data_IF_444056470941
#
_entry.id   IF_444056470941
#
_cell.length_a   1.000
_cell.length_b   1.000
_cell.length_c   1.000
_cell.angle_alpha   90.00
_cell.angle_beta   90.00
_cell.angle_gamma   90.00
#
_symmetry.space_group_name_H-M   'P 1'
#
loop_
_entity.id
_entity.type
_entity.pdbx_description
1 polymer ?
#
# COMPACT_ATOMS: atom_id res chain seq x y z
N UNK A 1 -5.06 29.18 -7.21
CA UNK A 1 -5.21 28.47 -5.63
C UNK A 1 -6.00 27.04 -6.55
N UNK A 2 -6.74 27.09 -6.72
CA UNK A 2 -7.10 25.64 -7.45
C UNK A 2 -5.99 24.31 -8.38
N UNK A 3 -4.86 25.65 -8.81
CA UNK A 3 -4.28 25.01 -9.99
C UNK A 3 -2.88 24.08 -9.32
N UNK A 4 -2.83 24.68 -8.28
CA UNK A 4 -2.01 24.62 -7.12
C UNK A 4 -2.23 23.40 -6.31
N UNK A 5 -3.24 23.00 -5.30
CA UNK A 5 -3.73 21.91 -5.24
C UNK A 5 -3.98 20.81 -5.68
N UNK A 6 -4.53 20.66 -6.93
CA UNK A 6 -4.46 19.51 -7.91
C UNK A 6 -2.99 19.34 -8.45
N UNK A 7 -1.67 19.92 -7.97
CA UNK A 7 -0.31 19.55 -8.27
C UNK A 7 -0.19 19.09 -7.16
N UNK A 8 -0.55 19.70 -5.63
CA UNK A 8 0.30 19.61 -4.64
C UNK A 8 -0.34 17.84 -3.75
N UNK A 9 -1.54 17.68 -3.93
CA UNK A 9 -2.51 16.43 -3.14
C UNK A 9 -1.61 15.51 -3.57
N UNK A 10 -1.41 15.01 -5.12
CA UNK A 10 -0.90 13.72 -6.00
C UNK A 10 0.67 13.21 -4.87
N UNK A 11 1.72 14.38 -5.05
CA UNK A 11 2.70 14.15 -4.45
C UNK A 11 2.95 14.16 -3.18
N UNK A 12 2.22 14.77 -2.53
CA UNK A 12 1.75 14.43 -0.40
C UNK A 12 1.20 12.74 -0.62
N UNK A 13 0.05 12.37 -1.44
CA UNK A 13 -0.44 11.06 -1.26
C UNK A 13 0.81 10.14 -1.65
N UNK A 14 1.49 10.13 -2.51
CA UNK A 14 2.09 9.33 -3.41
C UNK A 14 3.64 9.34 -1.77
N UNK A 15 4.01 10.48 -1.36
CA UNK A 15 5.18 10.60 0.14
C UNK A 15 4.63 9.54 0.93
N UNK A 16 3.34 10.13 1.46
CA UNK A 16 3.12 9.27 2.59
C UNK A 16 2.66 8.08 2.40
N UNK A 17 2.22 7.54 1.28
CA UNK A 17 2.70 6.15 0.98
C UNK A 17 3.91 4.89 0.97
N UNK A 18 4.78 6.33 0.42
CA UNK A 18 5.99 5.41 0.30
C UNK A 18 6.73 5.17 2.01
N UNK A 19 6.64 6.50 2.40
CA UNK A 19 6.68 6.23 3.81
C UNK A 19 5.45 5.16 4.77
N UNK A 20 4.75 5.10 4.50
CA UNK A 20 3.78 4.17 4.98
C UNK A 20 4.23 2.29 4.61
N UNK A 21 4.48 2.46 3.52
CA UNK A 21 5.80 1.04 3.28
C UNK A 21 6.83 0.95 3.61
N UNK A 22 7.93 2.01 3.82
CA UNK A 22 8.98 1.63 4.68
C UNK A 22 8.81 1.42 5.90
N UNK A 23 8.11 2.26 6.44
CA UNK A 23 7.43 1.98 7.89
C UNK A 23 7.17 0.38 7.95
N UNK A 24 6.29 0.20 7.69
CA UNK A 24 5.69 -1.43 7.62
C UNK A 24 6.18 -2.48 6.88
N UNK A 25 7.20 -2.43 6.23
CA UNK A 25 8.55 -3.23 6.05
C UNK A 25 9.18 -3.42 6.99
N UNK A 26 9.75 -2.66 8.09
CA UNK A 26 10.78 -2.41 9.01
C UNK A 26 9.91 -3.65 10.17
N UNK A 27 8.40 -2.56 10.29
CA UNK A 27 7.36 -3.15 11.16
C UNK A 27 7.06 -4.77 11.11
N UNK A 28 6.99 -5.34 9.69
CA UNK A 28 6.98 -6.55 9.59
C UNK A 28 7.76 -7.34 9.96
N UNK A 29 9.23 -7.29 10.37
CA UNK A 29 10.41 -8.04 11.24
C UNK A 29 9.78 -8.15 12.82
N UNK A 30 9.07 -6.99 13.25
CA UNK A 30 8.73 -6.86 14.70
C UNK A 30 8.04 -7.81 15.37
N UNK A 31 8.29 -8.85 16.69
CA UNK A 31 7.72 -9.43 16.95
C UNK A 31 6.60 -8.87 18.20
N UNK A 32 5.41 -8.59 18.20
CA UNK A 32 4.63 -7.89 19.40
C UNK A 32 4.91 -8.92 20.77
N UNK A 33 4.58 -9.82 20.49
CA UNK A 33 4.72 -10.69 21.75
C UNK A 33 6.50 -11.13 22.95
N UNK A 34 7.56 -10.73 21.80
CA UNK A 34 8.77 -10.63 22.23
C UNK A 34 9.38 -9.36 22.42
N UNK A 35 8.86 -8.20 21.87
CA UNK A 35 9.42 -6.95 21.64
C UNK A 35 10.73 -7.26 20.95
N UNK A 36 10.74 -7.69 20.42
CA UNK A 36 12.25 -7.78 19.38
C UNK A 36 12.11 -8.37 17.76
N UNK A 37 12.65 -7.80 16.63
CA UNK A 37 13.21 -8.32 15.57
C UNK A 37 13.35 -9.48 15.55
N UNK A 38 12.89 -9.88 14.27
CA UNK A 38 12.86 -11.62 14.16
C UNK A 38 13.23 -11.60 12.51
N UNK A 39 14.44 -11.78 11.64
CA UNK A 39 14.49 -11.48 10.46
C UNK A 39 14.04 -12.77 9.70
N UNK A 40 14.23 -13.98 10.53
CA UNK A 40 14.18 -15.62 9.75
C UNK A 40 13.10 -15.79 9.82
N UNK A 41 12.02 -14.77 10.14
CA UNK A 41 10.44 -15.50 9.54
C UNK A 41 10.57 -15.63 8.04
N UNK A 42 10.41 -16.70 7.23
CA UNK A 42 9.84 -15.91 5.75
C UNK A 42 8.68 -15.80 5.56
N UNK A 43 7.80 -15.64 6.25
CA UNK A 43 6.02 -15.02 6.27
C UNK A 43 6.39 -13.50 6.14
N UNK A 44 7.85 -12.85 6.92
CA UNK A 44 7.44 -11.43 7.21
C UNK A 44 8.25 -10.97 5.77
N UNK A 45 8.66 -11.99 4.79
CA UNK A 45 8.66 -11.44 3.44
C UNK A 45 7.97 -11.21 2.47
N UNK A 46 6.95 -11.79 2.64
CA UNK A 46 5.40 -11.71 1.95
C UNK A 46 5.23 -10.36 1.37
N UNK A 47 4.85 -9.48 2.41
CA UNK A 47 4.88 -7.95 2.54
C UNK A 47 5.43 -7.20 1.71
N UNK A 48 7.04 -7.08 1.98
CA UNK A 48 7.85 -6.59 1.63
C UNK A 48 7.99 -7.03 0.00
N UNK A 49 7.56 -8.26 -0.78
CA UNK A 49 7.39 -8.70 -2.32
C UNK A 49 6.55 -7.75 -2.36
N UNK A 50 5.26 -8.13 -1.75
CA UNK A 50 3.63 -7.40 -2.41
C UNK A 50 4.33 -5.88 -2.69
N UNK A 51 4.94 -5.05 -1.70
CA UNK A 51 5.37 -3.56 -1.63
C UNK A 51 5.93 -2.99 -3.04
N UNK A 52 7.12 -3.88 -3.57
CA UNK A 52 7.85 -3.92 -5.07
C UNK A 52 6.85 -3.72 -5.97
N UNK A 53 5.39 -4.45 -6.30
CA UNK A 53 4.12 -4.13 -6.83
C UNK A 53 3.72 -2.68 -6.73
N UNK A 54 3.31 -2.25 -5.29
CA UNK A 54 2.73 -1.53 -5.01
C UNK A 54 4.21 0.36 -5.24
N UNK A 55 4.87 0.04 -5.27
CA UNK A 55 6.27 1.02 -5.80
C UNK A 55 6.25 1.09 -7.07
N UNK A 56 6.24 0.28 -7.76
CA UNK A 56 5.61 0.12 -9.48
C UNK A 56 4.40 1.09 -10.14
N UNK A 57 3.80 0.65 -9.34
CA UNK A 57 2.47 1.58 -9.32
C UNK A 57 2.56 2.99 -9.15
N UNK A 58 2.80 3.50 -8.07
CA UNK A 58 3.29 4.69 -7.92
C UNK A 58 4.30 5.45 -8.58
N UNK A 59 5.64 4.21 -9.23
CA UNK A 59 6.02 5.01 -9.93
C UNK A 59 5.02 5.71 -11.65
N UNK A 60 4.29 4.36 -12.43
CA UNK A 60 3.87 4.85 -13.06
C UNK A 60 2.56 5.61 -13.33
N UNK A 61 2.19 5.62 -12.03
CA UNK A 61 1.37 6.49 -11.61
C UNK A 61 1.83 8.76 -11.57
N UNK A 62 2.82 8.38 -10.95
CA UNK A 62 3.54 9.76 -11.05
C UNK A 62 4.30 10.03 -12.11
N UNK A 63 4.51 9.22 -12.98
CA UNK A 63 5.15 9.76 -14.40
C UNK A 63 3.72 9.72 -15.14
N UNK A 64 2.75 9.32 -15.16
CA UNK A 64 1.35 9.48 -15.83
C UNK A 64 0.77 10.91 -15.51
N UNK A 65 0.67 11.05 -14.19
CA UNK A 65 0.31 13.06 -13.64
C UNK A 65 1.75 13.34 -14.25
N UNK A 66 2.91 13.26 -14.34
CA UNK A 66 3.96 14.03 -14.30
C UNK A 66 4.16 15.28 -16.09
N UNK A 67 4.16 13.27 -17.18
CA UNK A 67 3.93 14.21 -18.40
C UNK A 67 2.28 14.19 -18.87
N UNK A 68 1.51 14.39 -17.95
CA UNK A 68 -0.09 14.56 -18.58
C UNK A 68 -0.15 13.62 -19.96
N UNK A 69 -0.05 12.20 -19.39
CA UNK A 69 -0.37 11.00 -20.34
C UNK A 69 -1.44 10.29 -20.08
N UNK A 70 -2.37 10.09 -20.93
CA UNK A 70 -3.19 9.45 -21.22
C UNK A 70 -2.75 8.13 -20.41
N UNK A 71 -3.94 7.12 -19.40
CA UNK A 71 -3.36 5.83 -19.04
C UNK A 71 -3.20 4.52 -20.32
N UNK A 72 -2.42 3.90 -20.16
CA UNK A 72 -1.87 2.78 -21.27
C UNK A 72 -2.36 1.35 -20.59
N UNK A 73 -2.19 0.23 -21.18
CA UNK A 73 -2.17 -1.33 -20.78
C UNK A 73 -1.29 -1.15 -20.27
N UNK A 74 -0.01 -0.97 -20.01
CA UNK A 74 1.10 -1.20 -18.60
C UNK A 74 0.52 -0.65 -17.07
N UNK A 75 -0.16 0.13 -17.48
CA UNK A 75 -0.92 1.06 -15.88
C UNK A 75 -2.15 0.17 -15.71
N UNK A 76 -2.89 0.21 -17.11
CA UNK A 76 -4.05 -0.59 -16.58
C UNK A 76 -4.07 -2.29 -15.75
N UNK A 77 -3.23 -2.86 -16.11
CA UNK A 77 -2.96 -4.20 -15.55
C UNK A 77 -1.89 -4.18 -13.87
N UNK A 78 -1.53 -3.08 -14.05
CA UNK A 78 -0.82 -3.03 -12.83
C UNK A 78 -1.72 -2.38 -11.74
N UNK A 79 -2.60 -1.50 -12.37
CA UNK A 79 -3.57 -1.37 -10.92
C UNK A 79 -4.64 -2.16 -10.80
N UNK A 80 -4.59 -3.18 -11.92
CA UNK A 80 -5.65 -4.56 -11.30
C UNK A 80 -4.72 -5.58 -10.46
N UNK A 81 -3.38 -5.73 -10.92
CA UNK A 81 -2.89 -6.34 -9.78
C UNK A 81 -3.07 -5.61 -8.39
N UNK A 82 -2.41 -4.27 -8.30
CA UNK A 82 -3.05 -3.94 -7.35
C UNK A 82 -4.05 -4.03 -6.50
N UNK A 83 -5.45 -4.00 -7.26
CA UNK A 83 -6.46 -4.56 -6.28
C UNK A 83 -6.54 -5.44 -5.52
N UNK A 84 -5.55 -6.86 -5.91
CA UNK A 84 -5.33 -7.96 -4.82
C UNK A 84 -4.44 -7.84 -4.13
N UNK A 85 -3.72 -6.82 -4.18
CA UNK A 85 -2.77 -6.17 -3.40
C UNK A 85 -3.36 -5.36 -1.84
N UNK A 86 -4.34 -4.96 -2.31
CA UNK A 86 -5.20 -3.77 -1.36
C UNK A 86 -6.07 -5.20 -0.52
N UNK A 87 -6.74 -6.34 -1.11
CA UNK A 87 -6.90 -7.48 -0.55
C UNK A 87 -6.21 -7.85 0.44
N UNK A 88 -4.88 -8.07 -0.05
CA UNK A 88 -3.59 -8.52 1.08
C UNK A 88 -3.64 -7.72 2.06
N UNK A 89 -3.46 -6.82 2.21
CA UNK A 89 -3.45 -5.50 3.07
C UNK A 89 -4.85 -5.44 3.83
N UNK A 90 -5.83 -5.38 3.45
CA UNK A 90 -7.15 -5.66 4.31
C UNK A 90 -6.69 -6.92 5.31
N UNK A 91 -6.38 -7.98 4.71
CA UNK A 91 -6.16 -9.35 5.49
C UNK A 91 -5.10 -8.96 6.55
N UNK A 92 -4.09 -8.64 6.31
CA UNK A 92 -2.66 -8.43 7.19
C UNK A 92 -2.90 -6.99 8.47
N UNK A 93 -4.30 -6.32 8.25
CA UNK A 93 -5.32 -5.51 9.32
C UNK A 93 -5.98 -6.42 10.34
N UNK A 94 -6.56 -7.38 9.58
CA UNK A 94 -7.41 -8.83 10.12
C UNK A 94 -6.24 -9.40 11.28
N UNK A 95 -5.90 -9.89 10.67
CA UNK A 95 -4.38 -10.98 11.20
C UNK A 95 -3.67 -10.08 12.56
N UNK A 96 -3.35 -8.62 12.44
CA UNK A 96 -2.49 -7.77 13.33
C UNK A 96 -4.14 -7.67 14.54
N UNK A 97 -5.12 -7.27 13.95
CA UNK A 97 -6.63 -7.21 14.77
C UNK A 97 -6.56 -8.63 15.88
N UNK A 98 -6.17 -9.58 14.97
CA UNK A 98 -6.65 -10.89 16.03
C UNK A 98 -5.53 -10.74 16.85
N UNK A 99 -4.61 -10.88 16.50
CA UNK A 99 -2.89 -10.97 17.99
C UNK A 99 -3.50 -9.94 18.97
N UNK A 100 -3.81 -8.80 18.58
CA UNK A 100 -4.49 -7.78 19.72
C UNK A 100 -5.57 -8.64 20.68
N UNK A 101 -6.64 -8.98 20.22
CA UNK A 101 -7.16 -9.58 20.58
C UNK A 101 -6.98 -11.19 21.58
N UNK A 102 -6.13 -11.50 20.91
CA UNK A 102 -5.41 -12.67 21.92
C UNK A 102 -4.75 -12.49 22.87
N UNK A 103 -4.72 -11.18 23.40
CA UNK A 103 -4.01 -10.74 24.92
C UNK A 103 -4.17 -11.26 25.95
N UNK A 104 -5.79 -11.94 26.45
CA UNK A 104 -6.09 -12.26 27.69
C UNK A 104 -5.54 -14.11 27.76
N UNK A 105 -5.19 -15.00 26.42
CA UNK A 105 -4.51 -16.32 26.45
C UNK A 105 -3.29 -16.14 26.59
N UNK A 106 -2.60 -15.28 27.48
CA UNK A 106 -1.13 -15.41 27.45
C UNK A 106 -1.25 -14.76 28.97
N UNK A 107 -2.24 -14.45 29.54
CA UNK A 107 -2.30 -13.49 31.20
C UNK A 107 -1.14 -14.25 32.22
N UNK A 108 -0.92 -15.21 31.64
CA UNK A 108 0.24 -16.26 32.78
C UNK A 108 1.66 -16.54 32.29
N UNK A 109 1.82 -15.39 31.08
CA UNK A 109 2.99 -15.23 30.23
C UNK A 109 3.59 -13.84 30.13
N UNK A 110 4.61 -13.25 30.54
CA UNK A 110 4.92 -12.18 30.97
C UNK A 110 4.80 -11.50 28.87
N UNK A 111 3.60 -11.02 29.32
CA UNK A 111 3.38 -9.67 27.74
C UNK A 111 4.30 -8.58 28.25
N UNK A 112 5.34 -8.10 27.15
CA UNK A 112 5.85 -6.77 27.17
C UNK A 112 4.55 -5.55 27.20
N UNK A 113 5.32 -4.59 27.88
CA UNK A 113 3.84 -3.76 27.73
C UNK A 113 3.99 -2.50 26.56
N UNK A 114 4.75 -2.76 25.46
CA UNK A 114 4.73 -2.25 24.56
C UNK A 114 4.03 -3.37 23.44
N UNK A 115 3.06 -4.21 24.09
CA UNK A 115 2.70 -4.73 22.73
C UNK A 115 1.05 -4.54 22.51
N UNK A 116 0.18 -3.69 23.08
CA UNK A 116 -0.65 -3.07 22.59
C UNK A 116 -0.75 -1.76 22.39
N UNK A 117 0.53 -0.56 22.69
CA UNK A 117 0.96 0.71 22.11
C UNK A 117 1.39 -0.02 20.32
N UNK A 118 2.17 -0.73 20.69
CA UNK A 118 2.42 -1.38 19.23
C UNK A 118 1.81 -1.91 18.12
N UNK A 119 0.87 -2.43 18.53
CA UNK A 119 -0.10 -2.96 17.96
C UNK A 119 -1.05 -1.95 17.34
N UNK A 120 -1.48 -1.58 18.51
CA UNK A 120 -2.34 0.16 17.90
C UNK A 120 -1.66 0.53 16.60
N UNK A 121 -0.29 1.13 16.75
CA UNK A 121 0.39 1.90 16.12
C UNK A 121 0.61 1.00 14.15
N UNK A 122 1.12 -0.58 14.59
CA UNK A 122 0.86 -1.24 13.26
C UNK A 122 -0.25 -1.15 12.24
N UNK A 123 -1.20 -1.05 13.32
CA UNK A 123 -2.98 -1.32 12.62
C UNK A 123 -3.53 0.07 12.16
N UNK A 124 -2.84 1.01 12.72
CA UNK A 124 -3.15 2.17 12.18
C UNK A 124 -1.82 2.88 11.11
N UNK A 125 -1.04 2.19 11.02
CA UNK A 125 -0.23 2.71 9.59
C UNK A 125 -0.56 1.79 8.42
N UNK A 126 -1.28 0.47 8.94
CA UNK A 126 -1.42 -0.19 7.66
C UNK A 126 -3.06 -0.15 7.14
N UNK A 127 -4.00 0.48 8.20
CA UNK A 127 -5.39 1.24 7.54
C UNK A 127 -5.13 2.94 6.90
N UNK A 128 -4.09 3.30 7.58
CA UNK A 128 -3.45 4.48 6.39
C UNK A 128 -3.31 3.56 5.25
N UNK A 129 -2.32 3.19 5.00
CA UNK A 129 -2.26 2.15 3.62
C UNK A 129 -3.16 1.95 3.08
N UNK A 130 -4.16 1.50 3.28
CA UNK A 130 -5.20 1.22 2.81
C UNK A 130 -5.97 2.57 2.32
N UNK A 131 -6.32 3.34 3.01
CA UNK A 131 -6.88 4.72 2.60
C UNK A 131 -6.16 5.24 1.72
N UNK A 132 -4.62 5.24 1.80
CA UNK A 132 -4.14 6.06 0.78
C UNK A 132 -4.04 5.36 -0.48
N UNK A 133 -4.07 3.82 -0.44
CA UNK A 133 -3.83 3.25 -1.25
C UNK A 133 -5.07 3.44 -2.42
N UNK A 134 -6.56 3.71 -1.65
CA UNK A 134 -7.75 3.97 -2.33
C UNK A 134 -7.95 5.42 -2.85
N UNK A 135 -7.37 6.18 -1.92
CA UNK A 135 -7.03 7.40 -2.70
C UNK A 135 -6.06 7.93 -3.72
N UNK A 136 -5.00 6.84 -3.91
CA UNK A 136 -4.18 6.63 -5.12
C UNK A 136 -5.09 6.57 -6.54
N UNK A 137 -6.19 5.49 -6.27
CA UNK A 137 -6.71 4.72 -7.45
C UNK A 137 -7.81 5.99 -7.44
N UNK A 138 -8.37 6.68 -6.78
CA UNK A 138 -9.20 7.78 -7.19
C UNK A 138 -8.35 8.68 -7.74
N UNK A 139 -7.43 9.51 -7.44
CA UNK A 139 -6.48 10.58 -8.38
C UNK A 139 -6.49 10.13 -9.48
N UNK A 140 -5.73 8.74 -9.76
CA UNK A 140 -5.52 8.28 -11.01
C UNK A 140 -6.81 8.84 -12.00
N UNK A 141 -7.94 8.25 -11.28
CA UNK A 141 -9.11 8.40 -12.13
C UNK A 141 -9.95 9.73 -12.84
N UNK A 142 -9.08 10.83 -11.38
CA UNK A 142 -9.58 11.99 -12.13
C UNK A 142 -8.53 12.57 -12.57
N UNK A 143 -7.50 12.59 -12.74
CA UNK A 143 -6.26 13.24 -13.16
C UNK A 143 -5.78 12.55 -14.10
N UNK A 144 -5.38 11.24 -14.47
CA UNK A 144 -4.95 10.89 -15.17
C UNK A 144 -5.91 10.28 -16.88
N UNK A 145 -6.77 9.99 -15.70
CA UNK A 145 -8.13 9.75 -16.64
C UNK A 145 -8.43 7.92 -16.53
N UNK A 146 -10.04 7.89 -16.85
CA UNK A 146 -10.59 6.95 -17.19
C UNK A 146 -10.06 5.44 -18.17
N UNK A 147 -10.05 4.13 -18.20
CA UNK A 147 -9.87 3.46 -19.04
C UNK A 147 -10.71 3.51 -20.25
N UNK A 148 -10.50 3.82 -21.58
CA UNK A 148 -11.79 3.27 -22.46
C UNK A 148 -10.65 2.55 -23.21
N UNK A 149 -11.29 1.27 -23.57
CA UNK A 149 -11.23 0.47 -23.85
C UNK A 149 -10.76 0.29 -25.25
N UNK A 150 -11.60 1.06 -26.40
CA UNK A 150 -11.50 1.39 -27.69
C UNK A 150 -10.43 2.05 -28.03
N UNK A 151 -10.05 3.24 -26.85
CA UNK A 151 -8.29 3.44 -27.20
C UNK A 151 -7.77 2.66 -26.88
N UNK A 152 -7.64 2.07 -25.82
CA UNK A 152 -6.55 0.57 -25.50
C UNK A 152 -6.42 -0.66 -26.28
N UNK A 153 -7.35 -0.77 -26.76
CA UNK A 153 -7.10 -1.56 -27.55
C UNK A 153 -6.57 -1.04 -29.44
N UNK A 154 -6.79 0.03 -29.80
CA UNK A 154 -5.84 0.56 -31.08
C UNK A 154 -5.14 1.22 -30.99
N UNK A 155 -4.69 1.31 -29.82
CA UNK A 155 -2.94 1.41 -29.92
C UNK A 155 -2.38 0.41 -28.76
N UNK A 156 -2.26 -0.93 -28.91
CA UNK A 156 -1.48 -2.09 -28.92
C UNK A 156 -0.80 -1.90 -30.12
N UNK A 157 -1.82 -1.84 -31.20
CA UNK A 157 -0.75 -2.06 -32.42
C UNK A 157 0.15 -1.43 -33.32
N UNK A 158 0.49 -0.06 -32.60
CA UNK A 158 1.25 0.94 -32.79
C UNK A 158 2.51 0.65 -32.93
N UNK A 159 3.27 -0.60 -32.74
CA UNK A 159 4.17 -0.80 -32.43
C UNK A 159 4.69 -2.06 -33.17
N UNK A 160 3.71 -2.67 -34.00
CA UNK A 160 4.37 -3.40 -35.19
C UNK A 160 4.43 -2.62 -36.57
#
# INVERSE_FOLDING_TARGET
>A
MENSVKRTTPKIIIVLTIVSLLSLIVLGFYSMYGNTFIFNRFESYIFPFLTMIHFLYLYVLWFKITEMEYPDMIMKNIEYVMYAVLLAYAYNISETFLILGSQNEFQDHVIPSSFVPMGILIISIQTLLVLLTVWSFIIRKRIVGKYDFDYLNNHIDAWE
#
